data_IF_131183285372
#
_entry.id   IF_131183285372
#
_cell.length_a   1.000
_cell.length_b   1.000
_cell.length_c   1.000
_cell.angle_alpha   90.00
_cell.angle_beta   90.00
_cell.angle_gamma   90.00
#
_symmetry.space_group_name_H-M   'P 1'
#
loop_
_entity.id
_entity.type
_entity.pdbx_description
1 polymer ?
#
# COMPACT_ATOMS: atom_id res chain seq x y z
N UNK A 1 2.68 -23.11 -15.40
CA UNK A 1 4.05 -22.44 -15.79
C UNK A 1 2.98 -21.14 -15.57
N UNK A 2 3.03 -20.31 -14.00
CA UNK A 2 2.92 -18.81 -14.50
C UNK A 2 3.42 -18.02 -15.04
N UNK A 3 3.32 -17.40 -16.17
CA UNK A 3 4.15 -16.21 -16.28
C UNK A 3 4.74 -15.18 -15.67
N UNK A 4 5.85 -14.78 -16.15
CA UNK A 4 7.27 -14.26 -14.89
C UNK A 4 6.87 -12.37 -15.71
N UNK A 5 5.45 -12.35 -15.67
CA UNK A 5 5.24 -11.35 -16.31
C UNK A 5 3.56 -10.53 -16.49
N UNK A 6 3.00 -10.88 -15.34
CA UNK A 6 1.74 -10.47 -14.69
C UNK A 6 1.49 -9.59 -13.72
N UNK A 7 3.24 -9.17 -13.40
CA UNK A 7 3.27 -7.81 -12.95
C UNK A 7 4.10 -7.01 -13.51
N UNK A 8 3.07 -5.51 -13.38
CA UNK A 8 4.09 -4.28 -14.43
C UNK A 8 3.65 -3.20 -13.01
N UNK A 9 5.25 -2.84 -12.59
CA UNK A 9 5.05 -1.86 -11.55
C UNK A 9 4.88 -0.45 -12.29
N UNK A 10 3.68 -0.13 -12.26
CA UNK A 10 3.52 1.56 -12.60
C UNK A 10 3.82 2.63 -11.69
N UNK A 11 4.27 2.68 -10.61
CA UNK A 11 4.85 3.79 -9.99
C UNK A 11 6.02 2.74 -9.31
N UNK A 12 7.08 2.96 -9.19
CA UNK A 12 8.33 2.45 -8.47
C UNK A 12 8.86 4.33 -7.87
N UNK A 13 8.03 4.48 -7.51
CA UNK A 13 8.35 5.92 -7.03
C UNK A 13 7.49 5.98 -5.23
N UNK A 14 8.64 6.56 -4.93
CA UNK A 14 8.38 6.43 -2.90
C UNK A 14 9.51 5.49 -2.70
N UNK A 15 9.12 5.05 -1.18
CA UNK A 15 10.02 4.19 -0.13
C UNK A 15 8.86 2.99 -0.16
N UNK A 16 9.99 2.19 0.47
CA UNK A 16 9.05 0.95 0.78
C UNK A 16 7.89 1.51 2.11
N UNK A 17 8.13 1.93 3.09
CA UNK A 17 6.99 2.40 3.98
C UNK A 17 5.79 3.28 3.45
N UNK A 18 6.17 4.41 2.81
CA UNK A 18 4.91 4.56 1.57
C UNK A 18 4.14 3.48 0.88
N UNK A 19 4.97 2.86 0.42
CA UNK A 19 4.03 2.07 -0.66
C UNK A 19 3.53 1.08 0.53
N UNK A 20 3.66 0.31 1.47
CA UNK A 20 3.21 -0.71 2.77
C UNK A 20 2.30 0.36 3.19
N UNK A 21 1.88 1.39 3.61
CA UNK A 21 1.01 2.67 3.94
C UNK A 21 0.18 2.81 3.16
N UNK A 22 0.42 2.85 1.97
CA UNK A 22 -0.80 2.80 0.78
C UNK A 22 -1.21 2.19 0.41
N UNK A 23 -1.00 0.60 0.50
CA UNK A 23 -1.21 -0.24 0.31
C UNK A 23 -2.09 -0.62 1.44
N UNK A 24 -2.12 -0.28 2.60
CA UNK A 24 -2.73 -0.64 3.90
C UNK A 24 -4.09 0.12 3.80
N UNK A 25 -3.96 1.59 3.72
CA UNK A 25 -4.80 2.26 3.44
C UNK A 25 -5.80 2.19 2.65
N UNK A 26 -5.37 1.51 1.42
CA UNK A 26 -6.09 0.90 0.05
C UNK A 26 -6.99 -0.64 0.75
N UNK A 27 -6.75 -0.96 1.40
CA UNK A 27 -7.17 -2.53 2.55
C UNK A 27 -8.37 -1.82 3.41
N UNK A 28 -7.76 -0.99 3.89
CA UNK A 28 -9.00 -0.42 5.01
C UNK A 28 -9.71 0.21 4.29
N UNK A 29 -10.26 0.08 3.31
CA UNK A 29 -11.51 1.12 2.48
C UNK A 29 -12.54 0.25 2.55
N UNK A 30 -12.25 -1.19 2.62
CA UNK A 30 -12.84 -2.45 2.80
C UNK A 30 -13.91 -2.15 4.31
N UNK A 31 -13.33 -1.52 5.21
CA UNK A 31 -13.64 -1.50 7.12
C UNK A 31 -14.18 -0.09 6.97
N UNK A 32 -15.24 -0.20 7.75
CA UNK A 32 -16.22 0.81 8.73
C UNK A 32 -15.02 1.86 9.19
N UNK A 33 -15.37 3.59 8.82
CA UNK A 33 -14.50 4.40 9.00
C UNK A 33 -13.99 4.47 9.91
N UNK A 34 -14.70 3.95 11.28
CA UNK A 34 -13.99 3.99 12.77
C UNK A 34 -13.07 2.96 12.75
N UNK A 35 -12.89 2.04 12.05
CA UNK A 35 -11.73 0.99 12.55
C UNK A 35 -10.67 1.41 11.64
N UNK A 36 -10.93 1.62 10.68
CA UNK A 36 -9.53 1.99 9.94
C UNK A 36 -8.21 2.44 10.66
N UNK A 37 -7.84 3.56 11.29
CA UNK A 37 -6.95 3.62 12.19
C UNK A 37 -6.32 2.69 12.59
N UNK A 38 -7.91 2.07 13.52
CA UNK A 38 -6.84 0.81 14.43
C UNK A 38 -6.50 -0.46 13.13
N UNK A 39 -7.66 -0.35 12.27
CA UNK A 39 -6.63 -1.36 11.21
C UNK A 39 -5.15 -1.33 10.57
N UNK A 40 -4.94 0.21 10.65
CA UNK A 40 -3.82 0.55 9.60
C UNK A 40 -2.51 0.90 11.00
N UNK A 41 -2.95 1.14 12.17
CA UNK A 41 -1.58 0.93 13.29
C UNK A 41 -0.56 0.37 13.31
N UNK A 42 -1.34 -1.12 13.57
CA UNK A 42 -0.28 -2.26 13.01
C UNK A 42 0.98 -2.38 12.41
N UNK A 43 0.52 -1.43 10.97
CA UNK A 43 1.88 -1.20 10.06
C UNK A 43 2.63 -0.37 10.15
N UNK A 44 1.86 0.66 10.80
CA UNK A 44 2.61 1.84 11.22
C UNK A 44 3.90 1.47 12.00
N UNK A 45 3.46 0.67 13.15
CA UNK A 45 4.21 0.17 14.21
C UNK A 45 5.53 -0.50 13.74
N UNK A 46 4.92 -1.37 13.05
CA UNK A 46 5.87 -2.32 12.20
C UNK A 46 6.88 -1.65 11.23
N UNK A 47 6.61 -0.69 10.53
CA UNK A 47 7.73 -0.51 9.80
C UNK A 47 8.74 0.69 10.73
N UNK A 48 8.30 1.30 12.11
CA UNK A 48 9.17 1.78 12.90
C UNK A 48 10.57 1.23 12.82
N UNK A 49 11.79 2.48 12.98
CA UNK A 49 12.96 1.96 13.04
C UNK A 49 13.68 1.97 14.17
N UNK A 50 13.54 1.07 15.29
CA UNK A 50 14.35 1.65 16.50
C UNK A 50 16.00 1.89 16.66
N UNK A 51 16.20 2.66 17.70
CA UNK A 51 17.82 2.79 18.07
C UNK A 51 18.58 1.24 17.30
N UNK A 52 19.51 1.67 16.90
CA UNK A 52 20.50 0.19 16.64
C UNK A 52 19.83 -1.24 15.85
N UNK A 53 18.50 -0.80 15.24
CA UNK A 53 17.88 -1.49 14.49
C UNK A 53 18.80 -0.90 12.95
N UNK A 54 18.65 -2.07 11.64
CA UNK A 54 18.86 -1.87 10.59
C UNK A 54 17.84 -0.14 9.87
N UNK A 55 18.09 0.32 8.71
CA UNK A 55 17.10 0.83 8.31
C UNK A 55 16.03 -0.18 7.45
N UNK A 56 14.58 0.39 7.28
CA UNK A 56 13.96 -0.90 6.73
C UNK A 56 14.21 -1.30 5.49
N UNK A 57 14.66 0.04 4.33
CA UNK A 57 15.23 -0.39 3.18
C UNK A 57 16.27 -1.68 3.31
N UNK A 58 17.08 -1.53 4.21
CA UNK A 58 18.31 -2.50 3.97
C UNK A 58 18.09 -4.16 4.82
N UNK A 59 17.08 -3.95 6.16
CA UNK A 59 16.49 -5.10 6.43
C UNK A 59 15.57 -5.61 5.49
N UNK A 60 16.17 -6.55 4.92
CA UNK A 60 15.17 -7.26 3.93
C UNK A 60 14.15 -8.35 4.71
N UNK A 61 14.49 -9.00 5.91
CA UNK A 61 13.67 -10.21 6.26
C UNK A 61 12.64 -9.25 7.34
N UNK A 62 12.54 -7.84 7.92
CA UNK A 62 11.43 -7.00 8.11
C UNK A 62 10.87 -6.44 7.02
N UNK A 63 11.14 -6.41 6.06
CA UNK A 63 10.47 -6.38 4.98
C UNK A 63 9.60 -7.23 4.10
N UNK A 64 9.93 -8.08 4.07
CA UNK A 64 9.35 -9.29 4.09
C UNK A 64 7.91 -10.11 4.40
N UNK A 65 8.51 -9.48 6.24
CA UNK A 65 7.15 -9.60 7.30
C UNK A 65 6.47 -9.11 7.41
N UNK A 66 6.40 -7.57 6.88
CA UNK A 66 5.40 -6.21 7.20
C UNK A 66 4.87 -7.14 5.70
N UNK A 67 5.83 -7.11 4.72
CA UNK A 67 4.65 -7.10 3.69
C UNK A 67 3.62 -8.49 3.89
N UNK A 68 4.32 -9.42 4.56
CA UNK A 68 3.40 -10.94 4.25
C UNK A 68 2.33 -10.51 5.32
N UNK A 69 2.92 -9.78 6.27
CA UNK A 69 1.38 -9.22 7.19
C UNK A 69 0.42 -8.61 6.58
N UNK A 70 0.71 -7.58 5.90
CA UNK A 70 -0.50 -6.64 4.95
C UNK A 70 -0.78 -7.66 4.15
N UNK A 71 -0.35 -8.81 3.34
CA UNK A 71 -1.26 -9.54 2.25
C UNK A 71 -1.87 -10.59 3.00
N UNK A 72 -1.68 -10.91 4.13
CA UNK A 72 -2.82 -11.45 4.78
C UNK A 72 -3.92 -10.89 5.29
N UNK A 73 -4.17 -9.79 5.25
CA UNK A 73 -5.23 -8.96 5.27
C UNK A 73 -5.92 -8.80 3.77
N UNK A 74 -5.44 -8.97 2.61
CA UNK A 74 -5.72 -8.57 1.73
C UNK A 74 -6.71 -9.97 1.25
N UNK A 75 -8.28 -9.83 1.73
CA UNK A 75 -9.47 -10.56 1.52
C UNK A 75 -9.71 -10.77 -0.21
N UNK A 76 -9.52 -9.65 -1.08
CA UNK A 76 -9.73 -9.17 -2.07
C UNK A 76 -9.34 -7.75 -2.83
N UNK A 77 -8.70 -7.43 -3.70
CA UNK A 77 -8.70 -6.45 -4.40
C UNK A 77 -9.48 -5.70 -5.38
N UNK A 78 -11.17 -5.93 -5.28
CA UNK A 78 -11.97 -5.66 -6.07
C UNK A 78 -11.71 -6.53 -7.79
N UNK A 79 -12.73 -6.55 -8.09
CA UNK A 79 -13.06 -7.02 -9.74
C UNK A 79 -12.32 -6.17 -10.67
N UNK A 80 -11.68 -5.57 -10.49
CA UNK A 80 -11.13 -4.34 -11.41
C UNK A 80 -12.11 -3.16 -12.39
N UNK A 81 -13.83 -3.84 -12.24
CA UNK A 81 -14.80 -3.25 -12.85
C UNK A 81 -15.11 -1.95 -11.98
N UNK A 82 -14.47 -1.26 -11.16
CA UNK A 82 -14.65 -0.33 -10.27
C UNK A 82 -14.56 1.23 -11.12
N UNK A 83 -15.65 2.45 -11.52
CA UNK A 83 -15.17 2.73 -11.86
C UNK A 83 -14.16 3.98 -10.99
N UNK A 84 -12.78 3.96 -11.20
CA UNK A 84 -11.91 4.72 -11.11
C UNK A 84 -12.47 6.55 -11.36
N UNK A 85 -12.78 6.76 -10.31
CA UNK A 85 -13.18 8.36 -10.54
C UNK A 85 -12.08 8.93 -11.12
N UNK A 86 -11.86 9.41 -12.63
CA UNK A 86 -10.83 10.05 -13.20
C UNK A 86 -11.05 11.44 -12.39
N UNK A 87 -10.00 12.25 -12.16
CA UNK A 87 -9.58 13.38 -11.61
C UNK A 87 -9.91 14.10 -13.23
N UNK A 88 -11.25 14.88 -12.93
CA UNK A 88 -11.60 15.67 -14.17
C UNK A 88 -9.96 16.66 -14.27
N UNK A 89 -8.74 16.45 -14.85
CA UNK A 89 -7.98 17.96 -15.51
C UNK A 89 -9.54 18.83 -15.75
N UNK A 90 -9.80 20.24 -14.70
CA UNK A 90 -10.16 21.09 -15.40
C UNK A 90 -9.40 22.29 -16.01
N UNK A 91 -9.31 21.86 -17.88
CA UNK A 91 -8.50 22.87 -18.45
C UNK A 91 -9.22 24.25 -18.06
N UNK A 92 -8.18 24.95 -17.44
CA UNK A 92 -8.50 26.46 -17.44
C UNK A 92 -8.58 26.84 -18.56
N UNK A 93 -9.75 27.44 -18.97
CA UNK A 93 -10.09 28.35 -20.02
C UNK A 93 -9.54 29.49 -20.47
N UNK A 94 -8.44 29.30 -21.54
CA UNK A 94 -7.53 30.39 -21.69
C UNK A 94 -8.28 31.35 -22.49
N UNK A 95 -8.67 32.70 -21.81
CA UNK A 95 -8.85 34.02 -22.67
C UNK A 95 -8.11 34.43 -22.85
#
# INVERSE_FOLDING_TARGET
MASQTDSVSIFAEGTFEEQILELANYVARSHPEEERAAFIAPFQDALKVEEGQKPIEEDQEKRKSVFKSVLQQVNGLGDGSEKESRGSIEEDPVT
#
